data_IF_276850903071
#
_entry.id   IF_276850903071
#
_cell.length_a   1.000
_cell.length_b   1.000
_cell.length_c   1.000
_cell.angle_alpha   90.00
_cell.angle_beta   90.00
_cell.angle_gamma   90.00
#
_symmetry.space_group_name_H-M   'P 1'
#
loop_
_entity.id
_entity.type
_entity.pdbx_description
1 polymer ?
#
# COMPACT_ATOMS: atom_id res chain seq x y z
N UNK A 1 1.23 8.92 24.14
CA UNK A 1 1.08 7.89 23.45
C UNK A 1 2.57 7.61 22.43
N UNK A 2 2.74 6.48 22.15
CA UNK A 2 4.07 5.95 21.68
C UNK A 2 3.97 6.32 20.71
N UNK A 3 4.90 6.83 20.25
CA UNK A 3 5.75 7.50 18.45
C UNK A 3 7.02 6.62 18.33
N UNK A 4 6.41 6.03 16.91
CA UNK A 4 7.76 5.03 16.81
C UNK A 4 8.24 4.93 14.84
N UNK A 5 9.55 5.63 15.13
CA UNK A 5 9.97 5.07 13.74
C UNK A 5 10.24 3.57 12.83
N UNK A 6 9.26 3.35 11.65
CA UNK A 6 9.45 2.32 11.20
C UNK A 6 10.92 2.34 10.66
N UNK A 7 11.97 1.62 11.31
CA UNK A 7 13.31 1.62 10.24
C UNK A 7 13.01 0.23 9.66
N UNK A 8 13.86 0.55 8.40
CA UNK A 8 13.59 -0.52 7.31
C UNK A 8 14.32 -1.70 7.89
N UNK A 9 14.58 -2.23 8.66
CA UNK A 9 15.09 -3.61 9.05
C UNK A 9 14.21 -4.83 9.06
N UNK A 10 15.12 -6.00 8.72
CA UNK A 10 14.40 -7.38 8.90
C UNK A 10 13.33 -8.27 9.90
N UNK A 11 12.34 -8.21 9.69
CA UNK A 11 11.80 -9.00 10.72
C UNK A 11 10.85 -8.30 12.13
N UNK A 12 11.57 -7.19 12.59
CA UNK A 12 11.63 -6.52 14.02
C UNK A 12 10.78 -4.95 13.85
N UNK A 13 10.65 -4.81 12.91
CA UNK A 13 9.57 -3.32 12.30
C UNK A 13 8.24 -3.74 12.08
N UNK A 14 8.14 -4.82 12.06
CA UNK A 14 6.41 -5.53 11.65
C UNK A 14 5.41 -4.96 12.80
N UNK A 15 6.58 -5.85 13.54
CA UNK A 15 5.73 -5.98 15.24
C UNK A 15 5.83 -5.03 15.62
N UNK A 16 6.01 -4.01 15.47
CA UNK A 16 6.47 -2.63 15.99
C UNK A 16 5.47 -1.26 15.82
N UNK A 17 5.08 -1.59 14.72
CA UNK A 17 4.99 -0.63 13.62
C UNK A 17 3.55 -1.29 13.00
N UNK A 18 3.60 -2.22 12.63
CA UNK A 18 2.61 -2.89 11.59
C UNK A 18 2.62 -3.26 10.30
N UNK A 19 2.15 -4.03 9.72
CA UNK A 19 2.82 -4.93 8.46
C UNK A 19 3.03 -3.55 7.61
N UNK A 20 1.83 -2.96 6.98
CA UNK A 20 1.68 -1.28 5.83
C UNK A 20 3.03 -0.46 6.30
N UNK A 21 3.26 0.19 7.28
CA UNK A 21 4.07 1.22 7.77
C UNK A 21 5.54 0.43 7.50
N UNK A 22 5.79 -0.70 7.89
CA UNK A 22 6.96 -1.68 7.14
C UNK A 22 7.22 -1.59 6.04
N UNK A 23 6.38 -2.09 5.20
CA UNK A 23 5.88 -1.88 3.79
C UNK A 23 6.53 -0.42 3.31
N UNK A 24 5.78 -0.05 3.42
CA UNK A 24 6.24 1.77 2.96
C UNK A 24 7.59 2.16 3.35
N UNK A 25 8.37 1.75 4.63
CA UNK A 25 9.56 2.15 5.11
C UNK A 25 10.44 1.52 3.70
N UNK A 26 10.45 0.00 3.85
CA UNK A 26 11.32 -0.31 2.80
C UNK A 26 10.96 -0.01 1.42
N UNK A 27 10.06 0.55 0.93
CA UNK A 27 10.01 0.63 -0.16
C UNK A 27 9.77 2.15 -0.69
N UNK A 28 10.03 3.25 -0.26
CA UNK A 28 10.18 4.59 -0.18
C UNK A 28 11.20 4.92 0.19
N UNK A 29 12.12 4.41 1.17
CA UNK A 29 13.32 4.79 1.31
C UNK A 29 13.36 6.02 2.01
N UNK A 30 12.34 6.36 2.69
CA UNK A 30 11.77 7.84 2.87
C UNK A 30 11.86 7.18 4.84
N UNK A 31 11.59 8.17 5.84
CA UNK A 31 11.15 8.46 7.02
C UNK A 31 9.63 7.96 7.28
N UNK A 32 9.23 7.14 8.08
CA UNK A 32 8.13 6.60 7.96
C UNK A 32 7.48 6.26 9.54
N UNK A 33 7.17 7.55 10.06
CA UNK A 33 6.85 7.72 11.52
C UNK A 33 5.29 7.28 12.18
N UNK A 34 4.87 6.55 12.69
CA UNK A 34 3.17 5.99 13.65
C UNK A 34 2.95 6.61 14.58
N UNK A 35 2.36 6.98 14.95
CA UNK A 35 1.29 7.06 16.22
C UNK A 35 -0.26 7.48 15.81
N UNK A 36 -0.85 6.80 17.44
CA UNK A 36 -1.80 7.02 17.33
C UNK A 36 -2.79 8.38 16.27
N UNK A 37 -1.92 9.46 17.48
CA UNK A 37 -2.64 10.64 16.84
C UNK A 37 -1.25 10.79 15.58
N UNK A 38 -1.73 11.04 14.44
CA UNK A 38 -1.14 11.76 13.39
C UNK A 38 -0.11 13.01 13.39
N UNK A 39 -0.94 13.88 14.35
CA UNK A 39 0.05 15.55 15.27
C UNK A 39 1.38 15.16 15.74
N UNK A 40 1.00 13.95 16.43
CA UNK A 40 2.20 13.71 17.12
C UNK A 40 3.43 12.76 16.25
N UNK A 41 2.67 12.08 15.14
CA UNK A 41 3.62 11.53 14.63
C UNK A 41 4.38 12.77 12.96
N UNK A 42 3.87 13.71 13.44
CA UNK A 42 4.27 14.56 12.30
C UNK A 42 5.32 15.33 12.65
N UNK A 43 5.06 15.99 14.30
CA UNK A 43 5.85 16.61 15.29
C UNK A 43 7.38 16.07 15.13
N UNK A 44 7.27 14.48 16.10
CA UNK A 44 7.98 13.43 16.08
C UNK A 44 9.07 13.52 14.75
N UNK A 45 7.94 13.27 13.45
CA UNK A 45 9.31 13.19 12.70
C UNK A 45 9.68 14.45 12.09
N UNK A 46 9.33 15.72 12.17
CA UNK A 46 10.00 17.14 11.82
C UNK A 46 10.82 17.03 12.79
N UNK A 47 10.89 16.35 14.43
CA UNK A 47 12.03 16.68 15.22
C UNK A 47 13.33 16.16 14.74
N UNK A 48 13.21 14.56 14.25
CA UNK A 48 13.96 14.47 13.80
C UNK A 48 14.63 13.88 12.32
N UNK A 49 13.60 14.91 11.40
CA UNK A 49 14.19 14.81 10.34
C UNK A 49 13.69 16.53 9.96
N UNK A 50 14.14 17.30 10.39
CA UNK A 50 14.08 18.58 10.00
C UNK A 50 14.25 19.49 8.68
N UNK A 51 14.98 18.43 7.86
CA UNK A 51 14.70 18.94 6.60
C UNK A 51 13.75 18.53 5.25
N UNK A 52 12.84 18.00 6.12
CA UNK A 52 11.24 17.41 5.56
C UNK A 52 11.02 18.73 4.91
N UNK A 53 10.61 18.86 3.82
CA UNK A 53 9.79 19.49 3.07
C UNK A 53 8.45 19.24 2.96
N UNK A 54 8.00 17.77 2.67
CA UNK A 54 6.75 16.94 2.33
C UNK A 54 6.60 15.93 3.49
N UNK A 55 4.86 16.26 4.18
CA UNK A 55 4.66 15.10 4.78
C UNK A 55 3.42 14.16 4.01
N UNK A 56 4.07 13.37 3.96
CA UNK A 56 2.63 12.01 3.02
C UNK A 56 1.77 11.25 4.11
N UNK A 57 0.55 11.43 4.51
CA UNK A 57 -0.58 11.00 5.43
C UNK A 57 -1.22 9.88 4.62
N UNK A 58 -0.74 8.51 5.23
CA UNK A 58 -1.62 7.30 3.99
C UNK A 58 -3.14 7.10 5.23
N UNK A 59 -3.62 7.18 4.87
CA UNK A 59 -5.13 6.96 5.92
C UNK A 59 -5.63 8.47 6.68
N UNK A 60 -5.12 9.35 5.87
CA UNK A 60 -5.27 10.81 6.58
C UNK A 60 -6.13 11.72 6.18
N UNK A 61 -7.31 11.55 5.55
CA UNK A 61 -8.65 12.23 5.61
C UNK A 61 -9.36 12.22 6.76
N UNK A 62 -9.52 11.24 7.42
CA UNK A 62 -10.45 11.47 8.83
C UNK A 62 -9.70 12.18 10.04
N UNK A 63 -8.42 12.22 9.73
CA UNK A 63 -7.19 13.20 10.94
C UNK A 63 -7.89 14.83 10.62
N UNK A 64 -9.02 15.22 11.13
CA UNK A 64 -8.86 16.28 10.93
C UNK A 64 -8.16 17.45 12.19
N UNK A 65 -7.69 16.47 13.37
CA UNK A 65 -6.76 17.57 13.90
C UNK A 65 -5.15 17.78 13.37
N UNK A 66 -4.89 17.33 12.52
CA UNK A 66 -3.83 17.64 11.44
C UNK A 66 -4.14 18.35 10.24
N UNK A 67 -3.39 19.59 9.94
CA UNK A 67 -3.69 20.67 8.98
C UNK A 67 -3.00 19.88 7.66
N UNK A 68 -3.47 20.20 6.52
CA UNK A 68 -3.42 19.43 5.18
C UNK A 68 -3.54 20.54 3.92
N UNK A 69 -2.33 20.89 3.75
CA UNK A 69 -1.81 21.67 2.43
C UNK A 69 -2.67 21.12 0.96
N UNK A 70 -3.00 19.62 0.94
CA UNK A 70 -3.55 19.29 -0.14
C UNK A 70 -4.24 17.80 0.51
N UNK A 71 -5.47 17.27 -0.12
CA UNK A 71 -6.15 16.29 0.20
C UNK A 71 -6.37 15.40 -1.42
N UNK A 72 -6.12 13.92 -1.27
CA UNK A 72 -6.19 13.36 -2.44
C UNK A 72 -6.85 12.11 -1.88
N UNK A 73 -8.25 12.30 -2.44
CA UNK A 73 -9.30 10.30 -2.35
C UNK A 73 -9.19 9.79 -3.09
N UNK A 74 -8.48 8.53 -2.55
CA UNK A 74 -8.78 7.03 -3.34
C UNK A 74 -10.23 6.31 -3.37
N UNK A 75 -10.10 5.83 -4.60
CA UNK A 75 -11.10 4.87 -4.65
C UNK A 75 -10.63 4.06 -5.86
N UNK A 76 -11.12 2.80 -4.76
CA UNK A 76 -11.05 0.96 -5.35
C UNK A 76 -11.61 1.11 -6.58
N UNK A 77 -11.59 -0.30 -7.12
CA UNK A 77 -12.67 -0.76 -8.16
C UNK A 77 -14.05 -0.68 -7.90
N UNK A 78 -14.42 -0.74 -6.70
CA UNK A 78 -15.84 -0.68 -6.22
C UNK A 78 -16.86 0.48 -6.03
N UNK A 79 -15.29 1.83 -6.49
CA UNK A 79 -15.80 2.71 -6.19
C UNK A 79 -16.36 3.67 -4.95
N UNK A 80 -17.98 4.00 -5.18
CA UNK A 80 -18.55 4.71 -3.86
C UNK A 80 -19.51 3.06 -3.18
N UNK A 81 -19.77 2.14 -4.41
CA UNK A 81 -20.33 1.07 -3.77
C UNK A 81 -21.89 1.26 -3.91
N UNK A 82 -22.56 0.90 -2.99
CA UNK A 82 -24.05 1.22 -2.50
C UNK A 82 -24.14 2.98 -2.12
N UNK A 83 -23.43 3.99 -1.67
CA UNK A 83 -23.28 5.77 -1.89
C UNK A 83 -23.61 5.57 -0.25
N UNK A 84 -23.77 4.15 0.63
CA UNK A 84 -24.13 4.22 1.95
C UNK A 84 -22.67 4.58 2.98
N UNK A 85 -22.53 4.78 4.51
CA UNK A 85 -21.21 4.64 4.70
C UNK A 85 -21.19 3.70 5.77
N UNK A 86 -20.31 3.24 6.33
CA UNK A 86 -19.38 2.02 7.34
C UNK A 86 -20.91 2.36 8.35
N UNK A 87 -21.60 0.77 8.61
CA UNK A 87 -21.11 -0.73 8.13
C UNK A 87 -22.40 -0.84 7.00
N UNK A 88 -22.43 0.15 6.76
CA UNK A 88 -23.81 -0.50 5.22
C UNK A 88 -23.63 -0.04 3.86
N UNK A 89 -22.25 0.29 4.27
CA UNK A 89 -21.77 0.59 2.86
C UNK A 89 -20.23 0.70 3.04
N UNK A 90 -19.53 1.23 1.98
CA UNK A 90 -17.67 1.35 1.74
C UNK A 90 -17.45 2.46 1.88
N UNK A 91 -18.51 3.53 2.16
CA UNK A 91 -18.14 5.12 2.40
C UNK A 91 -17.59 5.07 3.89
N UNK A 92 -16.17 6.15 4.27
CA UNK A 92 -15.81 6.41 5.78
C UNK A 92 -16.57 7.71 5.77
N UNK A 93 -16.99 8.67 4.89
CA UNK A 93 -17.43 9.83 4.85
C UNK A 93 -18.56 10.18 3.79
N UNK A 94 -19.71 10.99 3.85
CA UNK A 94 -20.27 11.34 2.87
C UNK A 94 -19.64 11.55 1.13
N UNK A 95 -20.38 11.44 0.53
CA UNK A 95 -19.64 11.03 -1.51
C UNK A 95 -20.69 12.11 -1.78
N UNK A 96 -20.81 12.93 -2.49
CA UNK A 96 -19.34 13.74 -2.49
C UNK A 96 -18.75 15.12 -1.48
N UNK A 97 -17.45 15.16 -1.74
CA UNK A 97 -17.03 15.89 -0.36
C UNK A 97 -15.75 16.66 -1.28
N UNK A 98 -15.36 17.75 -1.00
CA UNK A 98 -14.29 18.48 -1.95
C UNK A 98 -12.99 18.06 -0.90
N UNK A 99 -12.20 17.87 -2.18
CA UNK A 99 -10.98 17.62 -2.48
C UNK A 99 -9.84 18.18 -3.41
N UNK A 100 -8.59 17.94 -3.61
CA UNK A 100 -7.91 18.67 -4.45
C UNK A 100 -8.03 17.33 -5.54
N UNK A 101 -7.42 16.48 -5.47
CA UNK A 101 -7.75 15.23 -6.23
C UNK A 101 -8.58 13.75 -6.05
N UNK A 102 -8.97 13.28 -7.04
CA UNK A 102 -9.14 11.84 -7.02
C UNK A 102 -8.67 10.90 -7.55
N UNK A 103 -7.90 9.73 -6.98
CA UNK A 103 -7.20 8.94 -7.62
C UNK A 103 -8.38 7.29 -7.65
N UNK A 104 -8.84 6.70 -8.72
CA UNK A 104 -9.53 5.93 -9.12
C UNK A 104 -8.87 4.60 -10.07
N UNK A 105 -9.75 3.50 -9.49
CA UNK A 105 -9.29 2.42 -9.91
C UNK A 105 -11.34 1.87 -10.89
N UNK A 106 -10.67 1.21 -12.31
CA UNK A 106 -12.22 0.96 -12.46
C UNK A 106 -12.70 2.72 -13.34
N UNK A 107 -13.84 3.14 -12.63
CA UNK A 107 -14.93 4.12 -12.96
C UNK A 107 -14.51 5.60 -12.02
N UNK A 108 -14.49 6.77 -12.07
CA UNK A 108 -14.14 7.82 -11.73
C UNK A 108 -15.47 7.68 -10.88
N UNK A 109 -15.14 8.32 -9.65
CA UNK A 109 -16.70 8.51 -8.45
C UNK A 109 -17.66 9.09 -9.09
N UNK A 110 -18.94 9.42 -9.08
CA UNK A 110 -20.12 10.18 -9.21
C UNK A 110 -19.96 11.26 -8.86
N UNK A 111 -20.37 12.69 -9.43
CA UNK A 111 -20.29 13.76 -9.13
C UNK A 111 -19.30 14.66 -8.53
N UNK A 112 -17.67 13.90 -9.19
CA UNK A 112 -16.83 14.68 -8.84
C UNK A 112 -16.30 15.80 -9.37
N UNK A 113 -16.37 16.80 -8.78
CA UNK A 113 -15.80 18.29 -8.61
C UNK A 113 -14.01 18.45 -9.01
N UNK A 114 -13.46 17.72 -8.42
CA UNK A 114 -12.10 17.21 -8.45
C UNK A 114 -11.34 16.81 -9.79
N UNK A 115 -10.34 17.30 -9.90
CA UNK A 115 -9.79 16.41 -10.80
C UNK A 115 -9.86 14.94 -10.81
N UNK A 116 -10.17 14.16 -11.95
CA UNK A 116 -9.32 12.43 -11.37
C UNK A 116 -8.93 12.07 -12.21
N UNK A 117 -7.88 11.00 -11.39
CA UNK A 117 -6.78 10.61 -12.47
C UNK A 117 -7.34 8.88 -11.93
N UNK A 118 -6.90 7.98 -13.58
CA UNK A 118 -6.75 6.98 -13.28
C UNK A 118 -5.46 6.11 -12.33
N UNK A 119 -5.82 4.68 -11.92
CA UNK A 119 -4.99 3.93 -11.08
C UNK A 119 -5.59 2.71 -11.78
N UNK A 120 -4.37 1.83 -12.39
CA UNK A 120 -4.33 0.47 -12.67
C UNK A 120 -3.35 0.10 -11.43
N UNK A 121 -3.70 -1.70 -11.05
CA UNK A 121 -3.62 -2.32 -10.34
C UNK A 121 -2.35 -3.62 -11.22
N UNK A 122 -1.22 -3.44 -11.16
CA UNK A 122 -0.62 -4.71 -11.60
C UNK A 122 0.44 -5.31 -11.11
N UNK A 123 0.70 -6.88 -11.18
CA UNK A 123 1.81 -7.36 -10.18
C UNK A 123 2.93 -6.98 -10.86
N UNK A 124 4.06 -6.93 -10.60
CA UNK A 124 5.35 -6.87 -11.04
C UNK A 124 5.28 -7.80 -11.92
N UNK A 125 6.55 -7.96 -12.67
CA UNK A 125 7.24 -8.76 -13.89
C UNK A 125 7.86 -9.84 -13.02
N UNK A 126 8.18 -9.20 -12.28
CA UNK A 126 9.61 -10.12 -11.05
C UNK A 126 8.97 -10.59 -9.72
N UNK A 127 8.99 -11.27 -8.99
CA UNK A 127 9.31 -11.81 -7.46
C UNK A 127 10.57 -11.45 -6.86
N UNK A 128 10.45 -11.60 -5.49
CA UNK A 128 11.93 -11.61 -4.33
C UNK A 128 11.62 -12.24 -3.67
N UNK A 129 12.46 -12.95 -3.26
CA UNK A 129 13.06 -14.05 -2.03
C UNK A 129 13.36 -12.75 -0.62
N UNK A 130 13.73 -13.93 0.17
CA UNK A 130 14.06 -12.69 1.67
C UNK A 130 15.88 -12.27 1.46
N UNK A 131 16.44 -13.03 0.63
CA UNK A 131 17.68 -12.33 0.49
C UNK A 131 17.94 -11.62 -0.86
N UNK A 132 16.57 -11.22 -1.24
CA UNK A 132 16.99 -9.98 -2.01
C UNK A 132 16.81 -10.84 -3.64
N UNK A 133 17.14 -11.93 -3.90
CA UNK A 133 17.16 -12.34 -5.24
C UNK A 133 15.63 -12.25 -5.91
N UNK A 134 15.84 -12.39 -7.65
CA UNK A 134 14.64 -11.70 -8.11
C UNK A 134 15.02 -12.62 -9.05
N UNK A 135 13.25 -13.24 -8.94
CA UNK A 135 12.63 -14.25 -10.26
C UNK A 135 11.97 -13.85 -11.02
N UNK A 136 12.13 -13.86 -12.58
CA UNK A 136 10.83 -13.34 -13.30
C UNK A 136 10.08 -14.08 -13.38
N UNK A 137 8.94 -13.24 -13.54
CA UNK A 137 7.66 -14.42 -13.30
C UNK A 137 7.54 -15.31 -14.52
N UNK A 138 7.89 -14.94 -15.92
CA UNK A 138 8.06 -15.77 -16.92
C UNK A 138 9.10 -16.92 -17.08
N UNK A 139 9.61 -17.26 -15.65
CA UNK A 139 10.55 -18.54 -15.50
C UNK A 139 9.54 -19.24 -14.76
N UNK A 140 8.51 -18.75 -13.77
CA UNK A 140 7.67 -19.42 -13.29
C UNK A 140 6.60 -20.12 -13.60
N UNK A 141 6.37 -19.92 -15.17
CA UNK A 141 4.92 -19.96 -16.19
C UNK A 141 4.97 -21.49 -15.90
N UNK A 142 6.17 -22.61 -16.03
CA UNK A 142 5.62 -24.22 -15.86
C UNK A 142 6.58 -24.74 -14.52
N UNK A 143 6.55 -23.58 -13.93
CA UNK A 143 6.62 -24.71 -12.05
C UNK A 143 5.27 -24.07 -11.36
N UNK A 144 5.18 -25.48 -10.80
CA UNK A 144 3.92 -25.95 -10.22
C UNK A 144 4.02 -24.83 -8.63
N UNK A 145 3.07 -23.91 -8.73
CA UNK A 145 2.88 -22.60 -7.18
C UNK A 145 2.12 -22.78 -5.94
N UNK A 146 2.10 -22.80 -5.22
CA UNK A 146 0.79 -22.83 -4.37
C UNK A 146 1.32 -21.38 -4.31
N UNK A 147 0.05 -20.69 -4.12
CA UNK A 147 -0.31 -19.10 -3.95
C UNK A 147 -0.97 -18.65 -2.54
N UNK A 148 -0.41 -18.14 -2.33
CA UNK A 148 -1.23 -17.50 -0.05
C UNK A 148 -1.19 -16.20 -0.74
N UNK A 149 -2.24 -15.71 0.15
CA UNK A 149 -2.76 -14.22 0.70
C UNK A 149 -3.43 -14.18 1.54
N UNK A 150 -3.07 -13.22 2.61
CA UNK A 150 -3.62 -13.07 3.59
C UNK A 150 -3.86 -11.53 3.44
N UNK A 151 -4.74 -10.55 2.82
CA UNK A 151 -5.42 -9.71 2.56
C UNK A 151 -6.85 -9.60 2.46
N UNK A 152 -7.46 -8.65 1.86
CA UNK A 152 -8.59 -8.04 2.01
C UNK A 152 -9.81 -9.14 0.97
N UNK A 153 -8.48 -8.40 -0.34
CA UNK A 153 -9.11 -9.64 -1.61
C UNK A 153 -8.10 -10.31 -1.90
N UNK A 154 -7.95 -11.43 -1.42
CA UNK A 154 -7.22 -12.95 -2.09
C UNK A 154 -7.16 -12.81 -3.60
N UNK A 155 -8.41 -13.61 -3.72
CA UNK A 155 -8.56 -13.48 -5.25
C UNK A 155 -8.38 -13.22 -6.23
N UNK A 156 -8.39 -11.54 -6.05
CA UNK A 156 -7.65 -10.54 -7.32
C UNK A 156 -6.65 -10.67 -7.07
N UNK A 157 -5.55 -11.27 -6.01
CA UNK A 157 -4.32 -11.71 -6.26
C UNK A 157 -4.20 -13.10 -6.98
N UNK A 158 -4.71 -14.19 -7.01
CA UNK A 158 -4.56 -14.83 -7.37
C UNK A 158 -5.07 -14.91 -9.11
N UNK A 159 -6.22 -14.15 -8.93
CA UNK A 159 -6.67 -14.45 -10.57
C UNK A 159 -5.69 -13.51 -11.27
N UNK A 160 -4.71 -12.26 -10.56
CA UNK A 160 -3.66 -11.98 -11.60
C UNK A 160 -2.60 -12.60 -11.84
N UNK A 161 -2.16 -13.27 -10.87
CA UNK A 161 -1.27 -14.51 -10.89
C UNK A 161 -1.45 -15.05 -12.19
N UNK A 162 -2.77 -16.07 -12.41
CA UNK A 162 -3.35 -16.33 -13.58
C UNK A 162 -2.67 -15.55 -14.60
N UNK A 163 -3.87 -14.77 -14.86
CA UNK A 163 -3.44 -13.60 -16.09
C UNK A 163 -1.89 -13.59 -16.27
N UNK A 164 -0.97 -13.35 -15.54
CA UNK A 164 0.06 -13.36 -16.21
C UNK A 164 0.73 -14.92 -16.83
N UNK A 165 0.27 -15.94 -16.54
CA UNK A 165 0.33 -17.20 -17.22
C UNK A 165 1.28 -18.15 -16.03
N UNK A 166 1.17 -17.89 -14.62
CA UNK A 166 1.65 -18.73 -13.83
C UNK A 166 0.36 -20.13 -13.40
N UNK A 167 1.12 -21.37 -13.50
CA UNK A 167 0.28 -22.20 -13.01
C UNK A 167 0.50 -22.76 -11.34
N UNK A 168 -0.92 -22.06 -10.90
CA UNK A 168 -1.41 -21.91 -9.30
C UNK A 168 -2.05 -23.37 -9.00
N UNK A 169 -0.80 -24.33 -8.55
CA UNK A 169 -1.40 -26.06 -8.38
C UNK A 169 -2.60 -26.17 -6.87
N UNK A 170 -1.93 -24.90 -6.61
CA UNK A 170 -3.06 -24.77 -5.26
C UNK A 170 -3.10 -22.82 -4.60
N UNK A 171 -3.85 -22.86 -4.01
CA UNK A 171 -4.26 -21.22 -3.62
C UNK A 171 -4.78 -21.40 -2.08
N UNK A 172 -4.15 -20.46 -1.26
CA UNK A 172 -4.97 -20.24 -0.07
C UNK A 172 -4.87 -19.21 0.17
N UNK A 173 -6.58 -18.75 0.01
CA UNK A 173 -6.98 -17.43 1.22
C UNK A 173 -6.96 -17.86 2.20
N UNK A 174 -6.02 -16.85 3.16
CA UNK A 174 -6.33 -16.67 4.80
C UNK A 174 -7.01 -15.02 5.16
N UNK A 175 -7.24 -15.05 6.20
CA UNK A 175 -7.70 -13.69 6.80
C UNK A 175 -7.26 -12.56 6.61
N UNK A 176 -7.28 -11.73 6.83
CA UNK A 176 -6.49 -10.52 6.72
C UNK A 176 -5.71 -10.02 7.77
N UNK A 177 -4.68 -10.00 7.42
CA UNK A 177 -3.39 -9.73 8.75
C UNK A 177 -3.19 -11.42 9.32
N UNK A 178 -3.44 -11.91 8.43
CA UNK A 178 -2.92 -13.60 8.99
C UNK A 178 -1.60 -13.99 9.38
N UNK A 179 -1.10 -14.18 10.84
CA UNK A 179 -0.25 -15.01 11.34
C UNK A 179 0.48 -16.23 11.23
N UNK A 180 2.03 -16.01 10.01
CA UNK A 180 2.03 -17.47 9.56
C UNK A 180 2.97 -17.93 10.46
N UNK A 181 3.44 -17.49 12.14
CA UNK A 181 4.61 -17.91 12.99
C UNK A 181 4.47 -19.75 13.06
N UNK A 182 3.03 -19.74 13.71
CA UNK A 182 2.65 -21.51 13.48
C UNK A 182 1.99 -22.37 12.52
N UNK A 183 2.12 -21.53 11.07
CA UNK A 183 1.56 -21.89 9.90
C UNK A 183 2.41 -22.86 9.05
N UNK A 184 1.39 -24.60 8.65
CA UNK A 184 2.77 -25.44 8.27
C UNK A 184 1.97 -25.62 6.67
N UNK A 185 2.59 -25.46 5.73
CA UNK A 185 1.75 -25.33 4.12
C UNK A 185 1.57 -27.13 3.83
N UNK A 186 0.52 -27.40 3.67
CA UNK A 186 0.71 -28.99 2.49
C UNK A 186 1.26 -28.77 1.88
N UNK A 187 2.36 -28.40 1.46
CA UNK A 187 2.89 -28.32 -0.14
C UNK A 187 3.83 -30.01 -0.58
N UNK A 188 3.69 -30.13 -1.73
CA UNK A 188 4.65 -30.81 -2.47
C UNK A 188 5.96 -30.01 -2.98
N UNK A 189 7.02 -31.53 -2.40
CA UNK A 189 8.39 -30.76 -2.85
C UNK A 189 8.52 -30.20 -4.15
N UNK A 190 8.03 -30.33 -5.17
CA UNK A 190 7.73 -29.69 -6.75
C UNK A 190 7.36 -28.26 -6.37
N UNK A 191 6.41 -27.61 -5.35
CA UNK A 191 5.77 -26.58 -5.24
C UNK A 191 6.91 -25.77 -5.01
N UNK A 192 6.42 -24.46 -5.71
CA UNK A 192 7.37 -22.70 -4.77
C UNK A 192 5.88 -22.26 -3.96
N UNK A 193 6.36 -21.43 -2.89
CA UNK A 193 5.46 -20.22 -2.17
C UNK A 193 5.56 -19.59 -3.11
N UNK A 194 4.24 -18.73 -3.32
CA UNK A 194 4.39 -17.53 -4.16
C UNK A 194 3.34 -16.70 -3.17
N UNK A 195 3.51 -15.55 -2.90
CA UNK A 195 2.93 -14.23 -1.59
C UNK A 195 2.30 -13.04 -2.34
N UNK A 196 2.19 -12.23 -1.40
CA UNK A 196 1.81 -11.26 -1.83
C UNK A 196 3.47 -10.33 -0.89
N UNK A 197 4.20 -9.10 -1.35
CA UNK A 197 4.84 -8.97 -0.15
C UNK A 197 4.69 -8.11 0.78
N UNK A 198 2.98 -8.09 1.33
CA UNK A 198 2.51 -8.05 2.83
C UNK A 198 2.92 -8.91 3.89
N UNK A 199 2.03 -10.16 3.02
CA UNK A 199 2.78 -11.19 3.44
C UNK A 199 3.85 -12.01 3.69
N UNK A 200 4.76 -11.90 3.04
CA UNK A 200 6.09 -12.19 2.83
C UNK A 200 7.00 -11.82 3.39
N UNK A 201 6.45 -10.63 4.57
CA UNK A 201 7.18 -9.94 5.80
C UNK A 201 7.10 -11.04 6.66
N UNK A 202 6.00 -11.60 7.03
CA UNK A 202 5.93 -12.55 7.98
C UNK A 202 6.45 -14.18 7.40
N UNK A 203 6.29 -14.15 6.07
CA UNK A 203 6.47 -15.60 5.75
C UNK A 203 8.35 -15.94 5.96
N UNK A 204 8.72 -14.75 5.31
CA UNK A 204 10.22 -15.13 5.06
C UNK A 204 11.25 -15.79 6.53
N UNK A 205 10.86 -15.60 7.63
CA UNK A 205 11.15 -15.84 8.82
C UNK A 205 11.44 -17.32 8.70
N UNK A 206 10.41 -17.84 8.31
CA UNK A 206 10.39 -19.47 8.07
C UNK A 206 10.54 -20.11 6.63
N UNK A 207 9.88 -19.18 6.01
CA UNK A 207 10.18 -19.55 4.15
C UNK A 207 10.60 -18.51 3.13
N UNK A 208 12.29 -18.18 3.71
CA UNK A 208 13.14 -17.64 2.89
C UNK A 208 12.84 -17.56 1.36
N UNK A 209 13.09 -18.90 1.15
CA UNK A 209 12.56 -19.09 -0.20
C UNK A 209 11.18 -18.40 -0.86
N UNK A 210 10.35 -18.02 -0.66
CA UNK A 210 8.80 -17.71 -0.47
C UNK A 210 8.89 -16.77 -1.35
N UNK A 211 8.08 -16.88 -2.74
CA UNK A 211 8.61 -15.81 -3.64
C UNK A 211 7.21 -13.98 -3.46
N UNK A 212 8.33 -13.66 -3.14
CA UNK A 212 6.92 -12.41 -3.02
C UNK A 212 6.68 -11.59 -4.11
N UNK A 213 5.76 -11.03 -4.60
CA UNK A 213 5.15 -10.68 -5.54
C UNK A 213 4.80 -9.22 -5.85
N UNK A 214 5.35 -8.29 -5.86
CA UNK A 214 5.09 -6.74 -5.95
C UNK A 214 4.08 -6.64 -6.39
N UNK A 215 2.97 -5.68 -5.89
CA UNK A 215 1.91 -5.17 -6.52
C UNK A 215 2.13 -4.04 -7.00
N UNK A 216 2.16 -3.66 -8.54
CA UNK A 216 2.39 -2.30 -8.86
C UNK A 216 1.08 -1.67 -8.95
N UNK A 217 0.79 -0.50 -8.49
CA UNK A 217 0.16 0.93 -9.05
C UNK A 217 0.67 1.85 -10.24
N UNK A 218 0.15 1.97 -11.16
CA UNK A 218 0.48 2.62 -12.07
C UNK A 218 -0.27 4.03 -12.19
N UNK A 219 0.12 5.41 -12.06
CA UNK A 219 -1.05 6.13 -12.22
C UNK A 219 -0.86 7.21 -13.33
N UNK A 220 -2.08 8.11 -13.72
CA UNK A 220 -1.37 8.72 -15.21
C UNK A 220 -0.46 9.77 -14.67
N UNK A 221 0.47 9.96 -15.64
CA UNK A 221 1.33 10.95 -15.18
C UNK A 221 1.12 12.18 -15.49
N UNK A 222 0.07 12.37 -15.66
CA UNK A 222 -0.72 13.71 -15.73
C UNK A 222 -0.77 14.64 -14.26
N UNK A 223 -0.89 13.12 -13.12
CA UNK A 223 -1.53 13.39 -11.81
C UNK A 223 -0.10 14.00 -11.03
N UNK A 224 1.14 12.99 -11.46
CA UNK A 224 2.33 14.06 -10.85
C UNK A 224 2.72 15.56 -11.53
N UNK A 225 2.49 15.51 -12.89
CA UNK A 225 2.46 16.90 -13.03
C UNK A 225 1.34 17.82 -12.54
N UNK A 226 0.66 17.83 -12.35
CA UNK A 226 -0.47 18.13 -11.52
C UNK A 226 0.19 18.70 -9.89
N UNK A 227 0.22 17.25 -8.98
CA UNK A 227 1.26 17.45 -7.88
C UNK A 227 2.42 18.44 -7.98
N UNK A 228 3.43 18.26 -8.86
CA UNK A 228 4.36 19.24 -8.57
C UNK A 228 4.05 20.44 -8.83
N UNK A 229 2.93 20.94 -9.71
CA UNK A 229 2.95 22.26 -9.81
C UNK A 229 2.11 22.95 -8.78
N UNK A 230 1.33 21.81 -7.93
CA UNK A 230 0.49 22.28 -6.59
C UNK A 230 1.69 22.91 -5.44
N UNK A 231 2.82 21.76 -5.51
CA UNK A 231 3.38 22.18 -4.49
C UNK A 231 4.62 22.91 -4.67
N UNK A 232 4.78 23.41 -5.61
CA UNK A 232 5.17 24.62 -6.15
C UNK A 232 5.01 25.40 -5.39
N UNK A 233 3.21 25.74 -5.75
CA UNK A 233 2.81 27.14 -5.33
C UNK A 233 2.46 26.73 -3.70
N UNK A 234 2.56 25.78 -2.80
CA UNK A 234 2.15 25.91 -1.55
C UNK A 234 3.51 26.49 -0.60
N UNK A 235 4.72 26.10 -1.49
CA UNK A 235 6.35 26.19 -0.84
C UNK A 235 6.13 27.66 -1.42
N UNK A 236 6.05 28.34 -2.08
CA UNK A 236 5.97 29.45 -2.28
C UNK A 236 5.14 30.63 -1.62
N UNK A 237 3.85 30.00 -1.03
CA UNK A 237 3.12 30.51 -0.32
C UNK A 237 3.41 30.48 1.16
N UNK A 238 4.21 29.69 1.62
CA UNK A 238 4.36 29.66 2.92
C UNK A 238 5.81 30.64 2.71
N UNK A 239 6.44 30.67 2.20
CA UNK A 239 7.66 31.53 1.91
C UNK A 239 7.37 33.10 2.13
N UNK A 240 6.02 33.35 1.55
CA UNK A 240 5.32 34.72 1.41
C UNK A 240 4.39 35.57 2.38
N UNK A 241 4.36 34.15 3.19
CA UNK A 241 3.68 35.07 4.51
C UNK A 241 4.69 35.60 5.49
N UNK A 242 4.32 36.91 6.14
CA UNK A 242 5.15 37.55 6.73
C UNK A 242 5.21 37.16 8.19
N UNK A 243 5.89 37.28 8.50
CA UNK A 243 6.18 36.65 10.52
C UNK A 243 5.54 37.60 10.93
#
# INVERSE_FOLDING_TARGET
>A
PRVTEAKGGRGSAAQAVGDEPALIARRCRAPVVVSERRSDAAQALLAQHPDTDVIVCDDGLQHLALARDLEICVFGAQGVGNGWLLPAGPLREPWPRPVDWVLYAGSPPPDCAAACFEIVRRLANTAHTADGRTVALSDLAKVPLMAVAGVAQPEDFFAMLRHGGLLLSQTLALPDHFDFDSWEPNMDKRQRLICTEKDAVKLWPRFPDALAVPLEVVIDPAFFAALDARLAQVGRASLSSPS
#
